data_IF_407515254873
#
_entry.id   IF_407515254873
#
_cell.length_a   1.000
_cell.length_b   1.000
_cell.length_c   1.000
_cell.angle_alpha   90.00
_cell.angle_beta   90.00
_cell.angle_gamma   90.00
#
_symmetry.space_group_name_H-M   'P 1'
#
loop_
_entity.id
_entity.type
_entity.pdbx_description
1 polymer ?
#
# COMPACT_ATOMS: atom_id res chain seq x y z
N UNK A 1 0.41 54.44 -6.58
CA UNK A 1 0.19 54.56 -6.30
C UNK A 1 0.49 53.33 -5.35
N UNK A 2 0.74 53.01 -4.17
CA UNK A 2 1.24 52.15 -2.86
C UNK A 2 -0.52 51.12 -2.80
N UNK A 3 -0.19 50.16 -3.06
CA UNK A 3 -1.35 49.28 -2.83
C UNK A 3 -0.89 48.87 -1.14
N UNK A 4 -1.79 48.92 -0.68
CA UNK A 4 -2.06 48.85 0.92
C UNK A 4 -1.63 47.34 1.17
N UNK A 5 -0.54 46.93 1.74
CA UNK A 5 -0.26 45.87 2.40
C UNK A 5 -1.22 45.18 2.99
N UNK A 6 -1.97 43.60 2.58
CA UNK A 6 -2.76 43.00 2.97
C UNK A 6 -2.90 42.65 4.33
N UNK A 7 -3.48 42.83 5.42
CA UNK A 7 -3.14 41.84 7.03
C UNK A 7 -3.09 41.00 6.64
N UNK A 8 -1.85 40.00 7.03
CA UNK A 8 -1.87 38.61 7.28
C UNK A 8 -3.34 37.87 7.49
N UNK A 9 -3.89 38.49 8.42
CA UNK A 9 -4.78 37.78 8.80
C UNK A 9 -5.98 37.14 7.07
N UNK A 10 -6.17 38.43 6.87
CA UNK A 10 -6.88 38.43 5.54
C UNK A 10 -6.05 37.67 4.37
N UNK A 11 -5.03 37.33 4.46
CA UNK A 11 -4.34 36.49 3.56
C UNK A 11 -4.57 35.11 3.60
N UNK A 12 -4.44 34.76 5.28
CA UNK A 12 -4.48 33.21 5.76
C UNK A 12 -6.52 32.96 5.56
N UNK A 13 -6.93 33.63 5.54
CA UNK A 13 -8.50 33.42 5.38
C UNK A 13 -8.87 32.98 4.27
N UNK A 14 -8.48 33.60 2.78
CA UNK A 14 -8.59 33.94 1.45
C UNK A 14 -7.79 32.33 1.52
N UNK A 15 -6.73 32.29 1.83
CA UNK A 15 -5.61 31.20 1.70
C UNK A 15 -6.89 29.55 2.52
N UNK A 16 -7.18 29.56 3.61
CA UNK A 16 -7.84 28.72 4.08
C UNK A 16 -9.07 28.21 3.07
N UNK A 17 -9.98 29.47 2.83
CA UNK A 17 -11.12 29.54 2.19
C UNK A 17 -10.78 28.48 0.39
N UNK A 18 -9.88 29.10 0.01
CA UNK A 18 -9.04 28.55 -1.54
C UNK A 18 -8.67 26.87 -0.74
N UNK A 19 -7.92 26.34 0.11
CA UNK A 19 -8.05 25.25 0.22
C UNK A 19 -9.08 24.10 0.36
N UNK A 20 -9.85 25.00 1.53
CA UNK A 20 -11.41 24.14 1.66
C UNK A 20 -12.14 24.07 0.29
N UNK A 21 -12.09 24.83 -1.11
CA UNK A 21 -13.16 24.69 -1.86
C UNK A 21 -11.97 23.71 -2.72
N UNK A 22 -10.95 23.32 -3.00
CA UNK A 22 -10.19 22.98 -3.17
C UNK A 22 -9.90 21.27 -3.08
N UNK A 23 -9.95 21.17 -1.45
CA UNK A 23 -10.31 19.80 -0.44
C UNK A 23 -11.87 19.64 -1.00
N UNK A 24 -12.66 20.14 -0.90
CA UNK A 24 -14.09 19.78 -1.25
C UNK A 24 -14.25 19.48 -2.68
N UNK A 25 -13.67 20.02 -4.14
CA UNK A 25 -13.92 19.58 -5.15
C UNK A 25 -13.15 18.11 -5.25
N UNK A 26 -11.88 18.14 -4.69
CA UNK A 26 -10.71 16.70 -4.97
C UNK A 26 -11.62 15.63 -4.18
N UNK A 27 -12.49 15.72 -3.18
CA UNK A 27 -12.77 14.70 -2.41
C UNK A 27 -13.74 13.82 -3.25
N UNK A 28 -15.03 14.83 -3.40
CA UNK A 28 -16.25 14.55 -4.20
C UNK A 28 -15.57 14.04 -5.79
N UNK A 29 -15.00 14.31 -6.68
CA UNK A 29 -14.48 13.76 -7.80
C UNK A 29 -13.95 12.96 -7.92
N UNK A 30 -13.25 12.10 -6.26
CA UNK A 30 -12.75 10.92 -6.07
C UNK A 30 -13.34 9.78 -6.42
N UNK A 31 -14.70 9.67 -6.21
CA UNK A 31 -15.92 8.68 -7.05
C UNK A 31 -15.75 8.99 -8.37
N UNK A 32 -15.09 8.36 -9.13
CA UNK A 32 -15.71 8.47 -10.65
C UNK A 32 -17.09 9.00 -11.04
N UNK A 33 -16.62 9.92 -11.85
CA UNK A 33 -17.80 11.43 -11.94
C UNK A 33 -18.78 10.38 -12.89
N UNK A 34 -19.98 10.54 -13.00
CA UNK A 34 -20.87 10.51 -13.64
C UNK A 34 -21.03 10.83 -15.07
N UNK A 35 -19.78 11.84 -15.43
CA UNK A 35 -19.40 11.46 -16.79
C UNK A 35 -18.93 10.86 -17.67
N UNK A 36 -17.98 9.83 -16.61
CA UNK A 36 -16.73 8.76 -16.73
C UNK A 36 -17.81 7.42 -17.27
N UNK A 37 -19.15 7.30 -16.29
CA UNK A 37 -20.04 6.29 -16.20
C UNK A 37 -21.35 6.43 -16.72
N UNK A 38 -21.51 7.21 -17.19
CA UNK A 38 -23.01 7.70 -17.37
C UNK A 38 -23.79 6.34 -17.69
N UNK A 39 -24.06 5.46 -17.54
CA UNK A 39 -24.92 3.71 -17.97
C UNK A 39 -24.87 3.45 -16.32
N UNK A 40 -25.88 2.68 -16.32
CA UNK A 40 -26.62 2.43 -15.02
C UNK A 40 -27.30 0.80 -14.80
N UNK A 41 -26.48 -0.40 -14.42
CA UNK A 41 -26.63 -1.40 -13.93
C UNK A 41 -27.34 -1.93 -12.72
N UNK A 42 -28.51 -2.34 -12.70
CA UNK A 42 -28.52 -3.06 -11.51
C UNK A 42 -28.42 -4.63 -11.55
N UNK A 43 -27.57 -5.04 -10.95
CA UNK A 43 -28.24 -6.87 -10.27
C UNK A 43 -27.75 -7.15 -9.03
N UNK A 44 -28.53 -8.38 -9.13
CA UNK A 44 -28.82 -8.84 -7.65
C UNK A 44 -28.15 -9.97 -7.56
N UNK A 45 -27.82 -10.26 -6.42
CA UNK A 45 -26.75 -11.40 -5.53
C UNK A 45 -26.48 -12.37 -4.18
N UNK A 46 -26.89 -13.08 -4.08
CA UNK A 46 -27.03 -13.97 -3.05
C UNK A 46 -26.32 -13.61 -2.26
N UNK A 47 -25.35 -12.89 -1.70
CA UNK A 47 -24.46 -12.58 -0.40
C UNK A 47 -23.64 -11.40 -0.70
N UNK A 48 -23.30 -10.42 0.50
CA UNK A 48 -22.91 -9.03 0.16
C UNK A 48 -21.31 -9.23 0.69
N UNK A 49 -21.12 -10.29 1.19
CA UNK A 49 -19.52 -10.65 1.10
C UNK A 49 -18.51 -9.85 -0.30
N UNK A 50 -17.61 -9.23 0.28
CA UNK A 50 -16.07 -8.42 -0.45
C UNK A 50 -16.53 -7.57 -1.24
N UNK A 51 -17.75 -6.41 -1.62
CA UNK A 51 -18.01 -5.59 -2.52
C UNK A 51 -18.47 -4.24 -1.65
N UNK A 52 -18.01 -3.31 -2.41
CA UNK A 52 -18.13 -1.86 -1.33
C UNK A 52 -18.47 -1.08 -2.89
N UNK A 53 -18.73 0.41 -2.53
CA UNK A 53 -18.62 1.30 -3.51
C UNK A 53 -17.18 1.60 -3.69
N UNK A 54 -17.58 1.43 -4.67
CA UNK A 54 -15.83 2.10 -5.42
C UNK A 54 -15.42 0.65 -6.05
N UNK A 55 -15.81 -0.65 -6.11
CA UNK A 55 -15.20 -1.78 -6.59
C UNK A 55 -15.59 -1.80 -7.70
N UNK A 56 -14.02 -2.04 -8.44
CA UNK A 56 -14.23 -2.19 -10.02
C UNK A 56 -15.02 -3.41 -10.88
N UNK A 57 -15.80 -2.95 -12.01
CA UNK A 57 -16.25 -4.23 -12.90
C UNK A 57 -15.60 -3.73 -14.31
N UNK A 58 -15.88 -5.00 -14.71
CA UNK A 58 -15.14 -6.02 -15.76
C UNK A 58 -15.79 -6.43 -16.52
N UNK A 59 -16.01 -6.05 -17.87
CA UNK A 59 -16.47 -6.55 -18.74
C UNK A 59 -15.42 -7.75 -19.84
N UNK A 60 -15.58 -8.44 -19.92
CA UNK A 60 -14.70 -9.41 -20.41
C UNK A 60 -13.35 -9.34 -20.21
N UNK A 61 -12.71 -9.03 -18.89
CA UNK A 61 -11.51 -9.10 -17.94
C UNK A 61 -11.12 -7.35 -17.98
N UNK A 62 -11.86 -6.52 -19.08
CA UNK A 62 -11.29 -5.03 -19.21
C UNK A 62 -12.29 -4.25 -18.55
N UNK A 63 -11.68 -3.34 -17.17
CA UNK A 63 -12.35 -2.73 -16.41
C UNK A 63 -13.03 -1.69 -17.14
N UNK A 64 -14.71 -1.62 -17.15
CA UNK A 64 -15.17 -0.61 -17.96
C UNK A 64 -16.40 0.01 -16.66
N UNK A 65 -16.19 -0.27 -15.83
CA UNK A 65 -17.63 -0.11 -14.42
C UNK A 65 -16.88 0.18 -13.39
N UNK A 66 -17.74 0.35 -12.01
CA UNK A 66 -17.41 0.92 -10.56
C UNK A 66 -18.87 0.52 -10.23
N UNK A 67 -19.10 -0.07 -9.13
CA UNK A 67 -19.92 0.30 -7.85
C UNK A 67 -20.07 1.00 -7.48
N UNK A 68 -21.50 1.59 -7.62
CA UNK A 68 -21.89 3.04 -6.87
C UNK A 68 -22.47 2.80 -5.98
N UNK A 69 -23.48 1.58 -5.08
CA UNK A 69 -24.45 1.57 -3.96
C UNK A 69 -24.32 -0.14 -3.95
N UNK A 70 -24.57 -0.65 -2.46
CA UNK A 70 -24.97 -1.99 -2.37
C UNK A 70 -26.41 -1.98 -1.22
N UNK A 71 -27.29 -2.95 -1.93
CA UNK A 71 -28.45 -2.49 -0.83
C UNK A 71 -28.84 -4.08 -0.89
N UNK A 72 -29.74 -4.34 0.36
CA UNK A 72 -30.34 -5.18 0.81
C UNK A 72 -32.02 -5.14 0.35
N UNK A 73 -32.15 -6.13 -0.61
CA UNK A 73 -34.26 -6.45 -1.01
C UNK A 73 -34.38 -7.58 -0.76
N UNK A 74 -35.92 -7.79 -0.87
CA UNK A 74 -36.25 -8.92 0.01
C UNK A 74 -36.42 -9.65 -1.96
N UNK A 75 -35.88 -10.72 -1.82
CA UNK A 75 -35.61 -11.79 -3.02
C UNK A 75 -37.18 -11.54 -3.71
N UNK A 76 -38.62 -11.65 -2.62
CA UNK A 76 -39.77 -11.24 -4.26
C UNK A 76 -39.59 -10.14 -4.84
N UNK A 77 -38.87 -9.31 -4.51
CA UNK A 77 -38.48 -8.00 -5.53
C UNK A 77 -37.86 -8.21 -6.76
N UNK A 78 -37.28 -9.52 -6.19
CA UNK A 78 -35.88 -9.67 -7.54
C UNK A 78 -36.37 -10.41 -8.98
N UNK A 79 -36.11 -9.70 -10.29
CA UNK A 79 -36.94 -10.18 -11.31
C UNK A 79 -36.30 -11.44 -11.89
N UNK A 80 -35.15 -11.58 -12.07
CA UNK A 80 -34.28 -12.69 -12.19
C UNK A 80 -33.69 -13.69 -10.82
N UNK A 81 -34.18 -14.48 -11.07
CA UNK A 81 -33.60 -15.63 -9.57
C UNK A 81 -32.69 -16.69 -10.40
N UNK A 82 -32.28 -17.02 -11.22
CA UNK A 82 -31.55 -17.95 -11.75
C UNK A 82 -30.43 -18.13 -11.06
N UNK A 83 -29.56 -17.31 -10.38
CA UNK A 83 -28.35 -17.66 -9.63
C UNK A 83 -28.69 -17.29 -7.99
N UNK A 84 -29.76 -17.14 -7.67
CA UNK A 84 -30.36 -16.86 -6.41
C UNK A 84 -30.67 -18.08 -5.55
N UNK A 85 -29.91 -18.28 -4.48
CA UNK A 85 -30.15 -19.21 -3.42
C UNK A 85 -32.02 -19.32 -3.24
N UNK A 86 -32.54 -20.18 -3.40
CA UNK A 86 -34.24 -20.32 -3.32
C UNK A 86 -34.58 -20.37 -1.38
N UNK A 87 -33.61 -20.98 -0.70
CA UNK A 87 -33.57 -20.90 0.43
C UNK A 87 -33.65 -19.91 1.41
N UNK A 88 -32.65 -18.25 0.41
CA UNK A 88 -32.80 -16.89 1.35
C UNK A 88 -34.35 -16.12 0.81
N UNK A 89 -34.52 -15.79 1.85
CA UNK A 89 -35.53 -14.68 1.79
C UNK A 89 -34.58 -13.23 1.81
N UNK A 90 -33.35 -12.68 1.39
CA UNK A 90 -33.00 -11.57 1.08
C UNK A 90 -32.11 -11.79 0.07
N UNK A 91 -32.02 -10.75 -0.96
CA UNK A 91 -30.55 -10.86 -2.17
C UNK A 91 -30.28 -9.35 -1.82
N UNK A 92 -28.98 -9.25 -2.21
CA UNK A 92 -28.31 -7.90 -2.23
C UNK A 92 -28.52 -7.15 -3.59
N UNK A 93 -29.02 -5.96 -4.01
CA UNK A 93 -29.15 -5.06 -5.11
C UNK A 93 -27.49 -4.51 -5.27
N UNK A 94 -26.55 -4.26 -6.13
CA UNK A 94 -25.92 -3.96 -6.60
C UNK A 94 -25.67 -3.12 -7.58
N UNK A 95 -25.97 -1.64 -7.25
CA UNK A 95 -25.77 -0.45 -7.83
C UNK A 95 -24.46 -0.18 -8.89
N UNK A 96 -24.25 -0.43 -10.40
CA UNK A 96 -23.01 -0.20 -10.90
C UNK A 96 -23.34 0.63 -12.20
N UNK A 97 -22.25 1.44 -12.48
CA UNK A 97 -22.25 2.39 -13.62
C UNK A 97 -21.26 1.57 -14.29
N UNK A 98 -21.33 2.48 -15.57
CA UNK A 98 -20.53 1.72 -16.77
C UNK A 98 -20.27 2.41 -17.99
N UNK A 99 -19.29 2.72 -18.16
CA UNK A 99 -18.95 3.88 -19.23
C UNK A 99 -19.46 3.29 -20.86
N UNK A 100 -19.79 2.51 -20.74
CA UNK A 100 -20.83 2.17 -21.95
C UNK A 100 -21.70 1.14 -21.70
N UNK A 101 -23.05 1.28 -22.45
CA UNK A 101 -24.23 0.09 -22.13
C UNK A 101 -23.79 -0.89 -22.83
N UNK A 102 -24.49 -2.05 -22.50
CA UNK A 102 -24.20 -3.69 -22.31
C UNK A 102 -25.61 -4.57 -22.95
N UNK A 103 -25.20 -5.04 -24.10
CA UNK A 103 -26.51 -6.19 -24.21
C UNK A 103 -26.26 -7.16 -23.60
N UNK A 104 -26.84 -7.99 -22.99
CA UNK A 104 -26.81 -9.72 -22.15
C UNK A 104 -27.93 -10.23 -23.32
N UNK A 105 -27.10 -11.25 -23.66
CA UNK A 105 -27.70 -12.57 -23.88
C UNK A 105 -28.28 -13.29 -22.58
N UNK A 106 -29.21 -14.63 -22.99
CA UNK A 106 -29.86 -15.41 -22.25
C UNK A 106 -28.61 -16.42 -21.46
N UNK A 107 -27.52 -16.35 -22.16
CA UNK A 107 -26.68 -17.05 -21.55
C UNK A 107 -25.50 -16.62 -21.04
N UNK A 108 -25.57 -15.22 -20.94
CA UNK A 108 -24.94 -14.53 -19.80
C UNK A 108 -24.16 -15.11 -18.32
N UNK A 109 -22.93 -14.75 -18.36
CA UNK A 109 -22.46 -14.64 -16.70
C UNK A 109 -21.94 -14.08 -16.06
N UNK A 110 -22.40 -13.44 -14.97
CA UNK A 110 -22.23 -12.06 -13.99
C UNK A 110 -20.87 -13.69 -13.05
N UNK A 111 -20.31 -12.79 -12.68
CA UNK A 111 -18.95 -13.42 -11.83
C UNK A 111 -18.69 -12.66 -10.29
N UNK A 112 -18.25 -13.18 -9.17
CA UNK A 112 -17.22 -12.19 -8.45
C UNK A 112 -16.01 -12.72 -8.49
N UNK A 113 -15.00 -12.28 -8.97
CA UNK A 113 -13.88 -12.83 -8.89
C UNK A 113 -12.92 -12.22 -7.90
N UNK A 114 -12.25 -12.91 -7.27
CA UNK A 114 -11.14 -12.20 -6.25
C UNK A 114 -9.96 -11.71 -7.17
N UNK A 115 -9.61 -10.78 -7.08
CA UNK A 115 -8.35 -10.09 -7.45
C UNK A 115 -6.75 -10.68 -7.13
N UNK A 116 -6.80 -10.19 -5.87
CA UNK A 116 -5.85 -10.88 -5.33
C UNK A 116 -6.44 -11.37 -3.37
N UNK A 117 -5.45 -11.97 -2.80
CA UNK A 117 -5.66 -11.80 -1.36
C UNK A 117 -6.11 -10.46 -1.04
N UNK A 118 -5.45 -9.69 -1.32
CA UNK A 118 -5.04 -8.08 -1.01
C UNK A 118 -6.15 -6.82 -1.27
N UNK A 119 -6.73 -7.31 -2.64
CA UNK A 119 -7.26 -6.17 -3.21
C UNK A 119 -9.07 -6.22 -3.33
N UNK A 120 -9.52 -7.37 -2.45
CA UNK A 120 -11.03 -7.50 -2.43
C UNK A 120 -11.81 -8.16 -3.46
N UNK A 121 -12.50 -7.67 -3.83
CA UNK A 121 -13.14 -8.94 -4.60
C UNK A 121 -13.65 -7.52 -6.01
N UNK A 122 -13.66 -7.99 -7.06
CA UNK A 122 -13.50 -7.50 -8.37
C UNK A 122 -15.73 -7.77 -8.98
N UNK A 123 -16.03 -7.27 -9.60
CA UNK A 123 -17.26 -8.50 -10.14
C UNK A 123 -16.65 -8.13 -11.79
N UNK A 124 -16.63 -9.46 -12.34
CA UNK A 124 -16.76 -9.42 -13.93
C UNK A 124 -18.20 -10.19 -14.38
N UNK A 125 -18.44 -9.84 -15.91
CA UNK A 125 -19.46 -9.39 -16.52
C UNK A 125 -19.38 -9.95 -18.08
N UNK A 126 -19.28 -11.29 -18.23
CA UNK A 126 -19.44 -11.66 -19.39
C UNK A 126 -20.78 -11.21 -20.28
N UNK A 127 -20.52 -11.27 -21.41
CA UNK A 127 -22.33 -10.72 -21.94
C UNK A 127 -23.45 -11.61 -22.61
N UNK A 128 -22.05 -12.99 -22.59
CA UNK A 128 -23.34 -13.66 -23.64
C UNK A 128 -23.50 -13.09 -24.79
N UNK A 129 -23.42 -14.48 -25.81
CA UNK A 129 -23.35 -14.30 -27.41
C UNK A 129 -24.14 -15.35 -28.12
N UNK A 130 -24.66 -14.58 -29.48
CA UNK A 130 -25.73 -15.56 -30.00
C UNK A 130 -25.32 -16.82 -30.85
N UNK A 131 -23.90 -16.84 -30.49
CA UNK A 131 -22.96 -17.53 -31.77
C UNK A 131 -23.66 -19.12 -31.73
N UNK A 132 -23.47 -19.63 -30.45
CA UNK A 132 -23.77 -21.23 -29.95
C UNK A 132 -25.50 -21.15 -30.49
N UNK A 133 -26.46 -20.35 -30.51
CA UNK A 133 -28.28 -20.25 -31.02
C UNK A 133 -28.66 -19.16 -31.20
N UNK A 134 -29.05 -18.67 -32.71
CA UNK A 134 -29.32 -17.21 -33.27
C UNK A 134 -30.65 -16.87 -32.46
N UNK A 135 -31.25 -18.07 -32.02
CA UNK A 135 -32.67 -17.60 -31.11
C UNK A 135 -32.37 -17.65 -30.16
N UNK A 136 -31.06 -16.83 -29.15
CA UNK A 136 -31.05 -16.20 -28.15
C UNK A 136 -31.78 -15.29 -27.55
N UNK A 137 -32.35 -15.28 -26.77
CA UNK A 137 -32.84 -14.15 -26.13
C UNK A 137 -31.97 -13.21 -25.91
N UNK A 138 -31.83 -11.63 -25.84
CA UNK A 138 -30.72 -10.60 -25.37
C UNK A 138 -31.88 -9.56 -24.89
N UNK A 139 -31.48 -9.00 -23.86
CA UNK A 139 -31.91 -7.80 -23.19
C UNK A 139 -30.76 -6.53 -22.83
N UNK A 140 -31.68 -5.81 -22.63
CA UNK A 140 -30.71 -3.52 -22.67
C UNK A 140 -31.13 -3.98 -21.23
N UNK A 141 -30.64 -4.00 -20.19
CA UNK A 141 -30.30 -3.54 -18.70
C UNK A 141 -29.73 -2.40 -18.52
N UNK A 142 -28.81 -2.12 -18.87
CA UNK A 142 -28.06 -0.55 -18.99
C UNK A 142 -29.39 0.36 -19.25
N UNK A 143 -29.58 1.89 -18.32
CA UNK A 143 -29.96 2.80 -18.44
C UNK A 143 -29.37 3.58 -17.99
N UNK A 144 -29.65 5.53 -18.76
CA UNK A 144 -29.13 6.28 -17.75
C UNK A 144 -30.38 7.00 -16.88
N UNK A 145 -29.67 7.64 -15.78
CA UNK A 145 -30.40 7.61 -14.81
C UNK A 145 -31.34 8.75 -14.95
N UNK A 146 -30.69 10.34 -15.77
CA UNK A 146 -31.47 11.42 -16.50
C UNK A 146 -32.49 10.79 -17.59
N UNK A 147 -32.66 9.50 -17.92
CA UNK A 147 -33.71 9.29 -18.92
C UNK A 147 -34.48 8.99 -18.38
N UNK A 148 -36.35 8.88 -19.00
CA UNK A 148 -37.03 8.34 -18.04
C UNK A 148 -37.61 6.56 -18.80
N UNK A 149 -36.23 5.96 -18.86
CA UNK A 149 -36.14 4.73 -19.65
C UNK A 149 -35.95 3.28 -18.69
N UNK A 150 -36.88 2.60 -18.03
CA UNK A 150 -36.87 1.60 -17.49
C UNK A 150 -36.26 0.32 -18.42
N UNK A 151 -35.27 -0.28 -17.63
CA UNK A 151 -34.62 -1.33 -18.01
C UNK A 151 -35.36 -2.45 -17.90
N UNK A 152 -35.39 -3.22 -18.95
CA UNK A 152 -36.47 -4.34 -19.72
C UNK A 152 -35.88 -5.90 -18.36
N UNK A 153 -34.76 -5.48 -18.05
CA UNK A 153 -34.41 -7.09 -17.41
C UNK A 153 -33.30 -6.52 -16.53
N UNK A 154 -33.23 -7.34 -14.99
CA UNK A 154 -32.41 -6.60 -14.41
C UNK A 154 -31.61 -8.52 -13.75
N UNK A 155 -30.31 -8.61 -13.71
CA UNK A 155 -29.48 -9.94 -14.28
C UNK A 155 -29.59 -10.29 -12.58
N UNK A 156 -29.31 -11.56 -12.73
CA UNK A 156 -28.95 -12.13 -11.13
C UNK A 156 -27.26 -12.35 -11.84
N UNK A 157 -27.01 -12.80 -10.52
CA UNK A 157 -25.01 -12.59 -10.65
C UNK A 157 -24.88 -14.24 -9.84
N UNK A 158 -23.61 -15.06 -10.14
CA UNK A 158 -23.46 -16.32 -9.45
C UNK A 158 -22.18 -16.16 -8.44
N UNK A 159 -22.53 -16.79 -7.48
CA UNK A 159 -21.87 -16.90 -6.35
C UNK A 159 -20.60 -17.56 -6.74
N UNK A 160 -19.02 -17.63 -6.91
CA UNK A 160 -18.55 -18.36 -6.91
C UNK A 160 -17.31 -19.03 -5.96
N UNK A 161 -16.81 -19.72 -5.08
CA UNK A 161 -16.13 -19.46 -3.94
C UNK A 161 -14.74 -19.04 -4.16
N UNK A 162 -13.71 -18.81 -4.73
CA UNK A 162 -12.89 -18.18 -5.09
C UNK A 162 -12.07 -17.86 -4.83
N UNK A 163 -11.79 -18.44 -3.32
CA UNK A 163 -10.47 -17.71 -2.43
C UNK A 163 -9.00 -18.65 -2.50
N UNK A 164 -9.43 -19.87 -3.12
CA UNK A 164 -8.22 -20.81 -3.85
C UNK A 164 -7.67 -20.00 -5.57
N UNK A 165 -8.66 -19.44 -6.15
CA UNK A 165 -8.11 -18.91 -7.32
C UNK A 165 -7.19 -17.44 -7.16
N UNK A 166 -7.40 -16.84 -6.04
CA UNK A 166 -7.10 -15.45 -5.45
C UNK A 166 -5.38 -16.13 -5.32
N UNK A 167 -5.69 -17.39 -3.84
CA UNK A 167 -4.09 -17.79 -3.57
C UNK A 167 -3.16 -18.90 -4.68
N UNK A 168 -3.98 -19.33 -5.89
CA UNK A 168 -3.36 -19.58 -7.35
C UNK A 168 -2.92 -18.41 -8.14
N UNK A 169 -3.59 -17.12 -8.16
CA UNK A 169 -3.12 -16.34 -9.17
C UNK A 169 -1.73 -15.68 -8.49
N UNK A 170 -1.75 -15.47 -7.16
CA UNK A 170 -0.18 -14.98 -6.50
C UNK A 170 0.80 -16.09 -6.52
N UNK A 171 0.67 -17.05 -6.51
CA UNK A 171 1.54 -18.12 -6.69
C UNK A 171 1.97 -17.85 -7.77
N UNK A 172 1.19 -18.06 -9.14
CA UNK A 172 1.41 -18.31 -10.68
C UNK A 172 2.37 -17.41 -10.96
N UNK A 173 1.91 -15.59 -10.83
CA UNK A 173 2.33 -14.71 -11.44
C UNK A 173 3.85 -14.19 -10.32
N UNK A 174 3.87 -14.71 -8.82
CA UNK A 174 5.28 -14.68 -8.81
C UNK A 174 5.90 -16.16 -8.97
N UNK A 175 5.56 -17.37 -9.21
CA UNK A 175 6.34 -18.57 -9.78
C UNK A 175 8.15 -18.55 -9.91
N UNK A 176 8.09 -17.17 -10.45
CA UNK A 176 9.91 -17.03 -10.77
C UNK A 176 10.67 -16.73 -9.60
N UNK A 177 9.70 -15.37 -8.69
CA UNK A 177 10.44 -14.90 -7.68
C UNK A 177 10.76 -15.51 -6.88
N UNK A 178 9.29 -16.61 -5.98
CA UNK A 178 9.50 -17.69 -5.23
C UNK A 178 10.49 -18.94 -5.45
N UNK A 179 10.63 -18.90 -6.57
CA UNK A 179 12.34 -19.97 -6.96
C UNK A 179 13.26 -19.49 -7.04
N UNK A 180 13.39 -18.29 -7.38
CA UNK A 180 14.65 -17.79 -6.94
C UNK A 180 14.55 -17.53 -5.70
N UNK A 181 13.83 -17.15 -4.93
CA UNK A 181 13.83 -17.06 -3.05
C UNK A 181 14.07 -18.42 -2.49
N UNK A 182 13.87 -19.45 -2.98
CA UNK A 182 14.07 -21.11 -2.46
C UNK A 182 15.55 -21.43 -3.27
N UNK A 183 15.73 -20.81 -4.35
CA UNK A 183 16.98 -21.10 -4.77
C UNK A 183 18.27 -20.86 -3.49
N UNK A 184 18.26 -19.01 -3.54
CA UNK A 184 18.57 -18.29 -2.18
C UNK A 184 18.64 -19.00 -1.35
N UNK A 185 17.79 -19.12 -0.68
CA UNK A 185 17.79 -20.00 0.52
C UNK A 185 18.42 -21.40 0.69
N UNK A 186 18.14 -22.20 -0.91
CA UNK A 186 18.89 -23.59 -0.69
C UNK A 186 20.33 -23.58 -0.31
N UNK A 187 21.15 -22.17 -1.43
CA UNK A 187 22.49 -21.57 -1.46
C UNK A 187 22.93 -21.51 -0.12
N UNK A 188 22.12 -20.41 0.60
CA UNK A 188 22.48 -19.96 2.10
C UNK A 188 22.13 -21.42 3.18
N UNK A 189 21.30 -21.73 2.86
CA UNK A 189 21.30 -23.32 3.74
C UNK A 189 22.89 -24.09 3.64
N UNK A 190 23.02 -24.79 2.05
CA UNK A 190 23.91 -25.25 1.88
C UNK A 190 25.72 -24.49 2.18
N UNK A 191 25.57 -23.19 1.95
CA UNK A 191 26.94 -22.02 2.38
C UNK A 191 26.96 -22.34 4.12
N UNK A 192 25.71 -22.33 4.73
CA UNK A 192 25.79 -22.78 6.10
C UNK A 192 26.14 -23.95 7.17
N UNK A 193 25.72 -24.70 6.23
CA UNK A 193 25.98 -26.42 6.10
C UNK A 193 27.64 -26.59 5.93
N UNK A 194 28.33 -26.31 4.69
CA UNK A 194 29.19 -26.61 4.28
C UNK A 194 30.40 -25.94 4.99
N UNK A 195 31.43 -26.53 5.21
CA UNK A 195 32.29 -26.05 6.20
C UNK A 195 33.03 -24.98 5.37
N UNK A 196 32.65 -24.41 4.44
CA UNK A 196 34.18 -23.26 3.56
C UNK A 196 32.98 -22.25 3.50
N UNK A 197 33.47 -21.02 4.38
CA UNK A 197 33.00 -20.23 5.36
C UNK A 197 33.00 -19.25 6.49
N UNK A 198 33.36 -18.04 6.51
CA UNK A 198 33.47 -17.39 8.04
C UNK A 198 32.26 -17.13 8.82
N UNK A 199 31.25 -18.09 8.38
CA UNK A 199 29.82 -18.17 9.40
C UNK A 199 29.67 -19.34 9.90
N UNK A 200 30.26 -20.40 9.72
CA UNK A 200 29.89 -22.02 9.96
C UNK A 200 31.41 -21.89 10.58
N UNK A 201 32.28 -21.76 10.40
CA UNK A 201 33.69 -21.77 11.14
C UNK A 201 33.49 -21.17 12.81
N UNK A 202 33.19 -19.91 12.49
CA UNK A 202 32.52 -19.36 13.24
C UNK A 202 31.71 -19.72 14.61
N UNK A 203 30.33 -20.57 13.55
CA UNK A 203 29.58 -21.15 14.84
C UNK A 203 30.05 -22.28 15.08
N UNK A 204 31.29 -23.63 14.61
CA UNK A 204 31.22 -24.45 14.85
C UNK A 204 33.14 -24.72 15.60
N UNK A 205 33.37 -23.62 15.39
CA UNK A 205 34.79 -23.15 15.76
C UNK A 205 34.73 -23.13 17.31
N UNK A 206 35.93 -24.40 18.54
CA UNK A 206 36.14 -23.97 19.31
C UNK A 206 36.81 -22.88 20.16
N UNK A 207 37.85 -23.05 19.02
CA UNK A 207 38.73 -21.64 19.70
C UNK A 207 38.31 -20.45 19.33
N UNK A 208 37.15 -20.34 18.82
CA UNK A 208 36.20 -18.99 19.03
C UNK A 208 35.44 -18.36 20.37
N UNK A 209 35.26 -19.56 20.92
CA UNK A 209 34.37 -19.79 21.97
C UNK A 209 35.88 -19.56 23.40
N UNK A 210 36.72 -19.90 22.95
CA UNK A 210 37.90 -19.87 23.82
C UNK A 210 38.34 -18.99 23.90
N UNK A 211 38.70 -17.86 23.05
CA UNK A 211 39.05 -16.35 22.51
C UNK A 211 38.37 -15.80 23.00
N UNK A 212 36.67 -15.67 22.70
CA UNK A 212 35.33 -14.54 23.65
C UNK A 212 35.68 -14.71 25.21
N UNK A 213 35.80 -16.68 25.61
CA UNK A 213 35.97 -16.66 26.94
C UNK A 213 37.31 -16.01 28.02
N UNK A 214 38.20 -15.68 27.54
CA UNK A 214 39.42 -14.86 27.62
C UNK A 214 39.53 -13.53 27.60
N UNK A 215 38.47 -13.28 26.45
CA UNK A 215 38.32 -11.57 26.18
C UNK A 215 37.81 -11.09 27.13
N UNK A 216 36.49 -11.71 27.44
CA UNK A 216 35.58 -11.67 28.70
C UNK A 216 36.46 -11.55 30.14
N UNK A 217 37.36 -12.74 30.49
CA UNK A 217 37.90 -12.63 31.48
C UNK A 217 39.27 -11.25 31.59
N UNK A 218 39.97 -10.90 30.29
CA UNK A 218 40.38 -9.40 30.55
C UNK A 218 39.86 -8.22 30.57
N UNK A 219 38.32 -8.02 29.49
CA UNK A 219 37.69 -7.02 30.21
C UNK A 219 37.34 -6.82 31.76
N UNK A 220 37.07 -8.05 32.14
CA UNK A 220 37.03 -8.28 33.91
C UNK A 220 37.90 -8.00 34.59
N UNK A 221 39.32 -8.19 34.59
CA UNK A 221 40.29 -7.89 34.83
C UNK A 221 40.80 -6.20 34.67
N UNK A 222 40.36 -5.86 33.63
CA UNK A 222 40.56 -3.87 33.31
C UNK A 222 39.29 -3.85 34.33
N UNK A 223 38.17 -3.87 33.90
CA UNK A 223 37.33 -3.56 35.01
C UNK A 223 37.67 -3.14 37.00
N UNK A 224 38.46 -4.24 37.35
CA UNK A 224 38.90 -4.45 38.71
C UNK A 224 40.01 -3.29 38.87
N UNK A 225 41.02 -3.28 37.86
CA UNK A 225 42.18 -2.88 37.70
C UNK A 225 41.62 -0.99 37.75
N UNK A 226 40.76 -0.37 36.95
CA UNK A 226 40.17 0.34 36.57
C UNK A 226 39.30 0.85 38.05
N UNK A 227 38.57 -0.02 38.59
CA UNK A 227 37.74 0.39 40.10
C UNK A 227 39.06 0.03 40.92
N UNK A 228 40.39 -0.27 41.20
CA UNK A 228 41.12 -0.18 41.89
C UNK A 228 41.77 1.21 41.56
N UNK A 229 42.25 1.56 40.35
CA UNK A 229 43.00 2.49 40.05
C UNK A 229 41.83 4.33 40.37
N UNK A 230 40.36 4.15 40.58
CA UNK A 230 39.44 5.27 41.34
C UNK A 230 39.36 4.81 42.38
N UNK A 231 39.56 3.39 43.39
CA UNK A 231 40.02 4.07 44.48
C UNK A 231 41.08 4.89 45.00
N UNK A 232 42.32 4.45 44.01
CA UNK A 232 43.79 4.93 44.49
C UNK A 232 43.54 6.55 44.62
N UNK A 233 42.74 7.44 43.42
CA UNK A 233 42.18 8.76 43.37
C UNK A 233 41.36 8.70 44.81
N UNK A 234 40.44 8.43 45.00
CA UNK A 234 39.98 8.97 46.16
C UNK A 234 40.30 8.75 47.10
N UNK A 235 41.81 8.14 47.57
CA UNK A 235 42.24 7.87 48.86
C UNK A 235 43.45 9.09 48.61
N UNK A 236 44.31 9.46 47.70
CA UNK A 236 44.88 10.62 47.26
C UNK A 236 43.86 11.82 47.90
N UNK A 237 42.99 12.00 47.66
CA UNK A 237 41.98 13.86 47.77
C UNK A 237 41.70 13.55 49.14
N UNK A 238 42.07 12.87 49.61
CA UNK A 238 41.70 12.92 51.64
C UNK A 238 43.40 13.11 52.08
N UNK A 239 44.40 13.88 51.30
CA UNK A 239 45.64 13.67 51.52
C UNK A 239 46.45 14.38 51.38
N UNK A 240 46.11 15.86 50.65
CA UNK A 240 46.90 17.31 50.34
C UNK A 240 45.82 18.62 50.01
N UNK A 241 46.49 19.69 50.49
CA UNK A 241 45.77 20.92 50.22
C UNK A 241 46.54 21.73 49.33
N UNK A 242 46.43 22.55 48.52
CA UNK A 242 46.29 23.48 48.22
C UNK A 242 46.87 23.57 46.22
N UNK A 243 46.30 24.50 45.16
CA UNK A 243 46.32 24.56 44.02
C UNK A 243 47.77 25.23 43.19
N UNK A 244 47.96 24.89 42.40
CA UNK A 244 48.99 25.79 41.21
C UNK A 244 48.26 26.04 40.19
N UNK A 245 47.66 27.72 40.09
CA UNK A 245 47.83 28.08 38.98
C UNK A 245 48.87 28.70 37.48
N UNK A 246 48.75 28.36 36.64
CA UNK A 246 49.94 28.32 35.74
C UNK A 246 49.39 29.67 34.91
N UNK A 247 49.79 30.79 34.82
CA UNK A 247 50.01 31.78 34.10
C UNK A 247 50.57 31.76 32.64
N UNK A 248 50.23 31.60 31.10
CA UNK A 248 50.75 31.84 30.10
C UNK A 248 50.45 33.14 29.46
N UNK A 249 51.36 34.00 29.81
CA UNK A 249 51.46 35.13 28.92
C UNK A 249 52.72 35.35 28.18
N UNK A 250 52.35 34.73 26.43
CA UNK A 250 53.13 35.23 25.05
C UNK A 250 52.01 36.09 23.95
N UNK A 251 52.34 37.03 23.62
CA UNK A 251 51.62 37.74 22.95
C UNK A 251 51.36 36.92 21.68
N UNK A 252 50.21 37.62 20.99
CA UNK A 252 49.91 37.95 19.56
C UNK A 252 49.34 38.82 19.59
N UNK A 253 50.14 39.31 18.66
CA UNK A 253 49.03 41.24 17.87
C UNK A 253 50.05 40.73 16.79
N UNK A 254 49.62 40.64 15.04
CA UNK A 254 48.67 41.85 14.89
C UNK A 254 48.10 41.14 13.97
N UNK A 255 46.45 41.59 13.47
CA UNK A 255 45.63 41.56 12.90
C UNK A 255 46.16 42.56 11.44
N UNK A 256 46.16 42.88 10.31
CA UNK A 256 46.54 43.90 9.08
C UNK A 256 46.60 43.62 7.91
N UNK A 257 45.74 42.51 6.98
CA UNK A 257 45.45 43.15 5.50
C UNK A 257 46.16 44.09 5.02
N UNK A 258 46.87 44.40 4.02
CA UNK A 258 47.05 45.66 3.53
C UNK A 258 47.39 45.13 1.85
N UNK A 259 46.59 45.04 0.55
CA UNK A 259 46.80 44.56 -0.42
C UNK A 259 47.60 45.75 -1.42
N UNK A 260 48.52 45.33 -2.37
CA UNK A 260 48.89 45.38 -3.73
C UNK A 260 50.05 45.26 -4.24
N UNK A 261 50.38 44.34 -5.48
CA UNK A 261 50.94 44.41 -6.47
C UNK A 261 52.37 43.61 -5.97
N UNK A 262 52.23 42.72 -6.82
CA UNK A 262 52.68 42.77 -8.19
C UNK A 262 53.37 40.82 -8.90
N UNK A 263 52.70 40.83 -9.85
CA UNK A 263 53.44 39.87 -11.42
C UNK A 263 54.06 38.95 -11.02
N UNK A 264 53.91 37.97 -11.37
CA UNK A 264 53.92 37.03 -12.38
C UNK A 264 55.25 35.88 -12.43
N UNK A 265 54.64 34.69 -12.66
CA UNK A 265 55.95 33.75 -13.81
C UNK A 265 56.36 32.85 -13.11
N UNK A 266 55.89 31.42 -13.34
CA UNK A 266 56.30 29.95 -13.58
C UNK A 266 57.65 29.67 -13.25
N UNK A 267 57.20 28.12 -12.74
CA UNK A 267 57.94 27.15 -12.97
C UNK A 267 56.91 26.31 -12.19
#
# INVERSE_FOLDING_TARGET
>A
MKFPIPSPIHLGFVFFCAFFVLLYQSVIERSGSEEDYPYTLKIYYPKSQGIRPGTPVSILGLERGIVRDVDVVGIEEVPDKRFLDKNRTKAVEITIRLAEPITLYSNYDISFRTATVLSGRTIDINPGNAEEDSKQAFFKPTYKEEEDFRPDFAPSARYYDDFFAASTGVIRENKQDITLMFANMEEISYKLKSSNGSVPRFINDPDTYDNLAETLTDMRILGDDARRYVEGYRKLERSAPIPFSINLYRRTTIIGGISSDFYLNRL
#
